data_IF_006806579514
#
_entry.id   IF_006806579514
#
_cell.length_a   1.000
_cell.length_b   1.000
_cell.length_c   1.000
_cell.angle_alpha   90.00
_cell.angle_beta   90.00
_cell.angle_gamma   90.00
#
_symmetry.space_group_name_H-M   'P 1'
#
loop_
_entity.id
_entity.type
_entity.pdbx_description
1 polymer ?
#
# COMPACT_ATOMS: atom_id res chain seq x y z
N UNK A 1 26.22 -9.89 -4.36
CA UNK A 1 27.10 -9.16 -5.59
C UNK A 1 26.59 -7.84 -5.44
N UNK A 2 27.48 -6.92 -5.39
CA UNK A 2 26.93 -5.37 -5.04
C UNK A 2 27.57 -4.90 -7.24
N UNK A 3 26.33 -4.70 -7.41
CA UNK A 3 26.68 -4.21 -8.93
C UNK A 3 26.02 -2.21 -9.03
N UNK A 4 27.24 -1.98 -10.21
CA UNK A 4 26.57 -0.26 -10.28
C UNK A 4 25.55 -0.15 -10.93
N UNK A 5 24.56 -1.13 -11.52
CA UNK A 5 23.30 -0.84 -11.57
C UNK A 5 22.70 -1.95 -10.95
N UNK A 6 21.22 -2.06 -11.74
CA UNK A 6 20.57 -3.72 -11.22
C UNK A 6 21.61 -4.67 -11.49
N UNK A 7 20.77 -5.58 -10.31
CA UNK A 7 21.71 -6.54 -10.12
C UNK A 7 21.19 -7.66 -10.73
N UNK A 8 20.00 -7.64 -11.03
CA UNK A 8 18.85 -8.57 -12.22
C UNK A 8 18.67 -7.36 -12.80
N UNK A 9 18.72 -6.99 -14.52
CA UNK A 9 17.82 -5.99 -14.96
C UNK A 9 17.56 -7.07 -16.41
N UNK A 10 16.15 -7.25 -16.24
CA UNK A 10 15.31 -7.46 -17.53
C UNK A 10 14.55 -6.87 -18.43
N UNK A 11 15.47 -5.96 -19.08
CA UNK A 11 14.76 -5.05 -20.26
C UNK A 11 13.73 -6.10 -21.54
N UNK A 12 14.30 -7.17 -21.77
CA UNK A 12 13.89 -7.48 -22.84
C UNK A 12 13.29 -9.00 -22.89
N UNK A 13 13.13 -9.62 -21.93
CA UNK A 13 12.43 -10.77 -21.40
C UNK A 13 10.95 -10.49 -21.31
N UNK A 14 9.69 -11.01 -21.87
CA UNK A 14 8.59 -10.80 -21.82
C UNK A 14 7.85 -11.19 -20.09
N UNK A 15 8.68 -12.18 -19.90
CA UNK A 15 8.30 -12.80 -18.35
C UNK A 15 10.01 -12.96 -17.95
N UNK A 16 10.13 -12.96 -16.64
CA UNK A 16 11.12 -13.77 -15.55
C UNK A 16 10.91 -15.16 -14.64
N UNK A 17 11.87 -15.51 -14.05
CA UNK A 17 11.48 -16.29 -13.11
C UNK A 17 12.41 -16.91 -12.53
N UNK A 18 12.52 -16.04 -10.90
CA UNK A 18 13.25 -16.72 -9.61
C UNK A 18 13.28 -17.56 -8.83
N UNK A 19 14.03 -17.98 -8.86
CA UNK A 19 13.51 -19.19 -7.84
C UNK A 19 14.42 -19.16 -6.73
N UNK A 20 13.88 -19.00 -5.96
CA UNK A 20 14.98 -19.30 -4.53
C UNK A 20 14.90 -20.11 -3.99
N UNK A 21 16.42 -21.10 -4.10
CA UNK A 21 16.39 -22.42 -3.86
C UNK A 21 16.51 -22.57 -1.87
N UNK A 22 15.49 -23.57 -1.89
CA UNK A 22 15.54 -24.00 -0.64
C UNK A 22 16.80 -24.28 0.41
N UNK A 23 17.53 -24.00 0.98
CA UNK A 23 18.21 -23.84 2.47
C UNK A 23 19.37 -22.60 1.95
N UNK A 24 19.18 -21.83 0.87
CA UNK A 24 19.78 -20.98 0.67
C UNK A 24 19.52 -19.64 0.98
N UNK A 25 20.60 -18.86 1.31
CA UNK A 25 20.47 -17.12 1.70
C UNK A 25 21.28 -16.69 0.39
N UNK A 26 20.30 -15.88 -0.83
CA UNK A 26 21.11 -14.66 -1.66
C UNK A 26 20.93 -13.40 -1.10
N UNK A 27 21.92 -12.28 -1.74
CA UNK A 27 21.98 -11.01 -1.37
C UNK A 27 22.64 -10.30 -2.52
N UNK A 28 21.68 -9.89 -2.83
CA UNK A 28 21.17 -8.42 -3.85
C UNK A 28 21.65 -7.07 -4.06
N UNK A 29 22.58 -6.19 -3.66
CA UNK A 29 22.48 -5.02 -3.96
C UNK A 29 22.71 -4.19 -4.95
N UNK A 30 22.44 -3.04 -5.55
CA UNK A 30 22.87 -2.04 -6.41
C UNK A 30 23.41 -0.93 -5.83
N UNK A 31 24.33 0.22 -6.13
CA UNK A 31 25.22 1.43 -5.79
C UNK A 31 24.22 2.12 -6.15
N UNK A 32 24.74 3.47 -4.85
CA UNK A 32 24.08 4.97 -5.34
C UNK A 32 24.43 5.66 -6.32
N UNK A 33 25.50 5.02 -7.00
CA UNK A 33 25.75 5.71 -8.28
C UNK A 33 24.91 4.75 -9.46
N UNK A 34 24.01 4.34 -9.20
CA UNK A 34 23.40 3.63 -10.22
C UNK A 34 22.68 4.70 -11.59
N UNK A 35 23.13 4.73 -12.58
CA UNK A 35 22.07 5.62 -13.68
C UNK A 35 21.18 5.37 -14.85
N UNK A 36 20.81 4.50 -14.37
CA UNK A 36 20.05 3.41 -15.30
C UNK A 36 18.64 3.85 -15.01
N UNK A 37 17.92 5.16 -15.52
CA UNK A 37 16.64 5.49 -14.90
C UNK A 37 15.80 4.97 -15.18
N UNK A 38 15.93 3.56 -16.62
CA UNK A 38 14.91 2.52 -16.79
C UNK A 38 14.81 1.40 -16.27
N UNK A 39 16.14 1.19 -15.42
CA UNK A 39 16.25 0.04 -14.45
C UNK A 39 16.53 0.49 -12.98
N UNK A 40 15.88 0.92 -12.84
CA UNK A 40 16.36 1.84 -11.19
C UNK A 40 15.67 1.21 -9.87
N UNK A 41 16.18 0.03 -9.73
CA UNK A 41 15.73 -1.05 -9.15
C UNK A 41 16.81 -2.51 -8.64
N UNK A 42 17.44 -2.93 -7.63
CA UNK A 42 17.94 -4.20 -7.65
C UNK A 42 17.84 -4.74 -8.55
N UNK A 43 16.01 -5.48 -8.89
CA UNK A 43 15.72 -5.98 -9.39
C UNK A 43 14.36 -5.62 -10.71
N UNK A 44 14.95 -5.09 -11.65
CA UNK A 44 14.49 -5.01 -12.59
C UNK A 44 13.99 -6.29 -13.56
N UNK A 45 11.92 -6.12 -13.96
CA UNK A 45 11.82 -6.72 -14.93
C UNK A 45 10.68 -5.25 -15.85
N UNK A 46 11.10 -5.23 -17.11
CA UNK A 46 10.33 -4.60 -18.19
C UNK A 46 9.19 -5.60 -18.28
N UNK A 47 8.85 -6.58 -18.17
CA UNK A 47 7.66 -7.56 -18.47
C UNK A 47 7.41 -8.51 -16.81
N UNK A 48 6.46 -9.72 -17.07
CA UNK A 48 6.26 -10.06 -16.19
C UNK A 48 6.99 -10.46 -15.18
N UNK A 49 7.15 -10.77 -13.63
CA UNK A 49 7.99 -11.14 -13.08
C UNK A 49 7.18 -12.27 -12.19
N UNK A 50 8.02 -13.34 -12.12
CA UNK A 50 7.60 -14.69 -10.74
C UNK A 50 8.90 -14.61 -9.90
N UNK A 51 8.42 -14.40 -8.75
CA UNK A 51 9.66 -15.13 -7.76
C UNK A 51 8.94 -15.83 -6.56
N UNK A 52 9.97 -17.61 -7.03
CA UNK A 52 9.12 -18.44 -5.72
C UNK A 52 10.20 -19.10 -5.23
N UNK A 53 9.42 -20.24 -4.55
CA UNK A 53 11.04 -21.28 -3.90
C UNK A 53 10.55 -21.06 -2.34
N UNK A 54 11.55 -21.51 -1.93
CA UNK A 54 11.50 -21.65 0.00
C UNK A 54 12.70 -21.25 0.51
N UNK A 55 14.20 -20.81 -0.36
CA UNK A 55 15.05 -19.60 0.20
C UNK A 55 14.61 -18.33 0.91
N UNK A 56 16.11 -17.67 1.03
CA UNK A 56 16.17 -16.48 1.03
C UNK A 56 16.63 -15.48 0.37
N UNK A 57 16.26 -14.56 0.47
CA UNK A 57 16.66 -13.03 -0.37
C UNK A 57 16.61 -11.72 0.09
N UNK A 58 17.99 -11.28 0.14
CA UNK A 58 18.21 -9.90 1.09
C UNK A 58 18.09 -9.12 0.00
N UNK A 59 17.67 -8.18 -0.42
CA UNK A 59 17.73 -6.89 -1.34
C UNK A 59 18.37 -5.65 -0.25
N UNK A 60 19.18 -4.98 -0.72
CA UNK A 60 19.79 -3.47 0.08
C UNK A 60 19.81 -2.69 -1.52
N UNK A 61 18.99 -1.85 -1.24
CA UNK A 61 18.45 -0.71 -2.66
C UNK A 61 19.00 0.40 -2.48
N UNK A 62 20.19 1.24 -2.52
CA UNK A 62 20.80 1.88 -2.64
C UNK A 62 20.49 3.35 -3.33
N UNK A 63 19.92 3.10 -4.45
CA UNK A 63 19.62 4.27 -5.04
C UNK A 63 18.41 4.51 -5.12
N UNK A 64 17.17 3.49 -5.55
CA UNK A 64 16.01 3.45 -5.79
C UNK A 64 14.80 2.42 -5.19
N UNK A 65 14.63 1.75 -6.12
CA UNK A 65 13.65 0.99 -5.92
C UNK A 65 14.33 -0.57 -5.29
N UNK A 66 13.77 -1.30 -4.39
CA UNK A 66 14.21 -2.73 -4.39
C UNK A 66 13.91 -3.79 -5.27
N UNK A 67 12.20 -3.90 -5.77
CA UNK A 67 12.05 -4.67 -6.77
C UNK A 67 11.24 -3.83 -7.47
N UNK A 68 11.59 -3.91 -9.00
CA UNK A 68 10.60 -3.02 -10.16
C UNK A 68 10.36 -3.95 -11.21
N UNK A 69 8.87 -4.11 -11.54
CA UNK A 69 8.20 -4.55 -12.19
C UNK A 69 7.18 -3.71 -13.39
N UNK A 70 7.20 -3.60 -14.50
CA UNK A 70 6.83 -2.78 -15.56
C UNK A 70 4.88 -3.34 -15.82
N UNK A 71 4.88 -5.21 -15.50
CA UNK A 71 3.89 -5.45 -15.89
C UNK A 71 3.57 -6.14 -14.25
N UNK A 72 3.55 -7.26 -14.44
CA UNK A 72 3.00 -8.06 -12.83
C UNK A 72 4.28 -8.74 -12.27
N UNK A 73 4.01 -8.53 -11.22
CA UNK A 73 4.92 -9.46 -9.94
C UNK A 73 4.03 -10.64 -8.92
N UNK A 74 4.48 -11.59 -9.63
CA UNK A 74 3.83 -12.51 -8.59
C UNK A 74 4.80 -13.57 -7.45
N UNK A 75 4.36 -13.22 -6.18
CA UNK A 75 5.24 -14.31 -5.44
C UNK A 75 4.49 -15.18 -4.47
N UNK A 76 5.33 -16.24 -4.56
CA UNK A 76 4.87 -17.90 -3.53
C UNK A 76 6.34 -17.88 -2.82
N UNK A 77 6.09 -18.29 -1.69
CA UNK A 77 6.76 -18.87 -1.07
C UNK A 77 8.35 -17.87 -0.42
N UNK A 78 8.93 -18.15 0.22
CA UNK A 78 10.28 -17.54 0.49
C UNK A 78 10.75 -16.68 1.67
N UNK A 79 11.81 -16.41 2.19
CA UNK A 79 11.71 -15.27 3.02
C UNK A 79 12.49 -14.01 2.88
N UNK A 80 11.70 -13.04 2.91
CA UNK A 80 12.71 -11.86 2.02
C UNK A 80 12.75 -10.80 3.10
N UNK A 81 14.33 -9.96 3.33
CA UNK A 81 14.78 -8.67 3.70
C UNK A 81 15.09 -7.85 2.66
N UNK A 82 13.80 -6.23 2.84
CA UNK A 82 14.45 -5.56 1.91
C UNK A 82 14.66 -4.28 2.23
N UNK A 83 15.30 -4.10 1.59
CA UNK A 83 15.75 -2.21 2.77
C UNK A 83 16.40 -1.35 1.42
N UNK A 84 15.18 -0.56 1.04
CA UNK A 84 15.34 0.72 -0.04
C UNK A 84 15.12 2.18 0.18
N UNK A 85 16.02 2.72 -0.62
CA UNK A 85 15.74 4.37 -0.06
C UNK A 85 14.71 4.98 -1.26
N UNK A 86 14.04 4.29 -2.31
CA UNK A 86 12.59 4.83 -2.79
C UNK A 86 11.98 3.04 -2.31
N UNK A 87 11.08 3.07 -3.35
CA UNK A 87 9.94 2.02 -2.99
C UNK A 87 10.57 0.29 -2.80
N UNK A 88 9.91 -0.43 -1.64
CA UNK A 88 10.39 -1.89 -1.96
C UNK A 88 10.36 -2.40 -2.62
N UNK A 89 8.91 -2.64 -3.61
CA UNK A 89 8.20 -2.79 -4.36
C UNK A 89 7.59 -1.73 -5.29
N UNK A 90 8.01 -1.86 -6.62
CA UNK A 90 7.31 -0.72 -7.40
C UNK A 90 6.61 -1.46 -8.63
N UNK A 91 5.45 -1.95 -8.51
CA UNK A 91 4.73 -2.38 -10.01
C UNK A 91 3.79 -1.74 -10.85
N UNK A 92 3.48 -2.20 -12.01
CA UNK A 92 2.63 -1.21 -12.79
C UNK A 92 1.20 -2.24 -12.63
N UNK A 93 0.37 -3.08 -12.95
CA UNK A 93 -0.01 -3.42 -13.63
C UNK A 93 -1.19 -4.61 -12.32
N UNK A 94 -0.49 -5.25 -11.55
CA UNK A 94 -0.84 -6.70 -10.82
C UNK A 94 0.50 -6.92 -9.83
N UNK A 95 -0.14 -7.00 -8.49
CA UNK A 95 0.74 -7.47 -7.41
C UNK A 95 0.63 -8.90 -6.72
N UNK A 96 0.75 -10.15 -6.84
CA UNK A 96 0.15 -11.35 -6.48
C UNK A 96 1.16 -11.58 -4.83
N UNK A 97 0.96 -11.93 -3.37
CA UNK A 97 1.82 -12.20 -2.72
C UNK A 97 1.64 -13.32 -2.05
N UNK A 98 1.74 -14.21 -2.30
CA UNK A 98 0.99 -15.83 -1.15
C UNK A 98 2.33 -16.30 -0.40
N UNK A 99 1.93 -17.06 0.98
CA UNK A 99 2.79 -17.61 1.53
C UNK A 99 4.15 -17.69 1.74
N UNK A 100 4.74 -16.06 1.66
CA UNK A 100 5.91 -15.66 2.11
C UNK A 100 6.10 -15.11 3.77
N UNK A 101 7.50 -14.92 4.08
CA UNK A 101 7.87 -14.04 5.28
C UNK A 101 8.60 -12.65 4.69
N UNK A 102 8.03 -11.88 5.47
CA UNK A 102 8.91 -10.53 4.52
C UNK A 102 9.35 -9.42 5.88
N UNK A 103 10.48 -9.04 5.75
CA UNK A 103 10.44 -7.15 6.49
C UNK A 103 11.01 -6.08 5.68
N UNK A 104 10.65 -5.29 5.51
CA UNK A 104 10.48 -4.14 4.95
C UNK A 104 10.78 -2.89 5.78
N UNK A 105 12.42 -2.36 4.57
CA UNK A 105 12.24 -0.83 5.03
C UNK A 105 12.37 0.00 4.40
N UNK A 106 11.52 1.21 3.86
CA UNK A 106 11.94 1.81 2.76
C UNK A 106 11.11 3.03 3.16
N UNK A 107 12.27 4.21 2.25
CA UNK A 107 12.20 5.71 2.52
C UNK A 107 11.14 6.24 1.73
N UNK A 108 10.55 5.59 0.86
CA UNK A 108 9.42 5.96 0.53
C UNK A 108 8.46 4.57 0.13
N UNK A 109 7.19 4.40 -0.26
CA UNK A 109 6.50 3.17 -0.02
C UNK A 109 7.01 1.74 0.28
N UNK A 110 6.64 0.99 0.84
CA UNK A 110 6.88 -0.41 1.22
C UNK A 110 6.88 -1.08 -0.07
N UNK A 111 5.19 -1.19 -0.41
CA UNK A 111 4.29 -2.45 -1.27
C UNK A 111 3.49 -1.39 -1.81
N UNK A 112 4.26 -0.87 -3.57
CA UNK A 112 3.62 0.25 -4.43
C UNK A 112 2.86 -0.63 -5.28
N UNK A 113 1.29 -0.45 -6.06
CA UNK A 113 1.09 -1.11 -7.19
C UNK A 113 0.45 0.08 -8.18
N UNK A 114 0.97 0.69 -8.68
CA UNK A 114 0.49 2.06 -9.54
C UNK A 114 0.47 2.28 -10.94
N UNK A 115 -1.22 2.07 -11.54
CA UNK A 115 -1.04 2.48 -12.98
C UNK A 115 -1.64 3.68 -13.03
N UNK A 116 -1.22 4.65 -13.18
CA UNK A 116 -1.91 6.53 -13.33
C UNK A 116 -2.89 6.16 -14.36
N UNK A 117 -2.42 5.55 -15.39
CA UNK A 117 -3.47 5.34 -16.69
C UNK A 117 -4.63 4.59 -16.98
N UNK A 118 -4.72 3.40 -16.26
CA UNK A 118 -5.52 2.55 -16.61
C UNK A 118 -6.24 2.02 -14.85
N UNK A 119 -7.05 2.72 -14.50
CA UNK A 119 -7.63 2.30 -13.46
C UNK A 119 -8.33 0.67 -13.51
N UNK A 120 -8.33 0.20 -14.03
CA UNK A 120 -8.94 -1.59 -14.15
C UNK A 120 -7.64 -2.45 -13.87
N UNK A 121 -6.25 -1.34 -13.85
CA UNK A 121 -5.12 -2.68 -13.26
C UNK A 121 -4.69 -1.50 -12.30
N UNK A 122 -3.33 -1.96 -11.85
CA UNK A 122 -2.85 -1.60 -10.62
C UNK A 122 -3.66 -2.09 -9.36
N UNK A 123 -3.42 -3.37 -9.50
CA UNK A 123 -4.38 -4.44 -8.31
C UNK A 123 -3.44 -5.27 -7.58
N UNK A 124 -3.86 -5.08 -6.14
CA UNK A 124 -3.08 -6.14 -5.23
C UNK A 124 -3.93 -7.46 -4.28
N UNK A 125 -3.24 -8.36 -4.50
CA UNK A 125 -3.89 -9.39 -3.78
C UNK A 125 -3.11 -9.96 -2.93
N UNK A 126 -2.87 -10.11 -1.38
CA UNK A 126 -1.93 -10.95 -0.16
C UNK A 126 -2.52 -11.89 0.40
N UNK A 127 -2.02 -12.98 0.69
CA UNK A 127 -2.53 -14.35 1.20
C UNK A 127 -1.64 -14.94 1.79
N UNK A 128 -2.18 -15.17 3.24
CA UNK A 128 -1.46 -15.78 4.00
C UNK A 128 0.46 -15.90 4.26
N UNK A 129 0.35 -14.32 4.32
CA UNK A 129 1.96 -13.75 4.18
C UNK A 129 2.39 -13.52 5.52
N UNK A 130 3.43 -13.60 5.94
CA UNK A 130 3.67 -12.65 7.24
C UNK A 130 4.58 -11.53 6.93
N UNK A 131 4.00 -10.72 7.38
CA UNK A 131 5.14 -9.14 6.89
C UNK A 131 4.97 -8.04 8.12
N UNK A 132 6.31 -7.66 8.37
CA UNK A 132 6.37 -6.32 8.66
C UNK A 132 7.16 -5.63 8.22
N UNK A 133 6.50 -4.40 8.44
CA UNK A 133 6.87 -2.83 7.12
C UNK A 133 6.64 -1.90 7.95
N UNK A 134 7.84 -0.88 7.54
CA UNK A 134 8.33 0.37 7.97
C UNK A 134 8.36 1.31 6.51
N UNK A 135 7.31 2.31 6.18
CA UNK A 135 7.98 2.89 5.44
C UNK A 135 7.94 4.40 5.46
N UNK A 136 8.45 4.90 4.42
CA UNK A 136 8.69 6.61 4.80
C UNK A 136 7.58 7.04 3.95
N UNK A 137 6.92 6.70 3.58
CA UNK A 137 5.57 7.39 2.35
C UNK A 137 4.51 6.02 3.24
N UNK A 138 3.68 5.46 2.04
CA UNK A 138 2.78 4.61 2.36
C UNK A 138 3.34 3.00 2.66
N UNK A 139 2.53 2.48 4.01
CA UNK A 139 2.77 0.60 3.76
C UNK A 139 2.52 0.18 2.75
N UNK A 140 1.22 -0.13 2.44
CA UNK A 140 0.57 -0.47 1.60
C UNK A 140 -0.44 -0.35 0.23
N UNK A 141 -0.28 0.30 -0.99
CA UNK A 141 -0.49 1.33 -2.22
C UNK A 141 -0.84 0.51 -2.70
N UNK A 142 -2.49 0.70 -3.63
CA UNK A 142 -3.07 -0.28 -5.06
C UNK A 142 -3.82 1.17 -5.61
N UNK A 143 -3.26 1.35 -6.58
CA UNK A 143 -3.80 2.72 -7.65
C UNK A 143 -5.45 1.99 -7.75
N UNK A 144 -5.08 0.29 -7.59
CA UNK A 144 -6.51 -0.33 -8.18
C UNK A 144 -6.94 -1.10 -6.81
N UNK A 145 -8.09 -2.65 -6.93
CA UNK A 145 -8.70 -3.04 -5.97
C UNK A 145 -7.14 -3.56 -5.24
N UNK A 146 -7.25 -3.28 -3.68
CA UNK A 146 -6.49 -4.27 -2.65
C UNK A 146 -7.27 -5.41 -2.14
N UNK A 147 -6.93 -6.90 -2.13
CA UNK A 147 -7.63 -7.49 -1.43
C UNK A 147 -6.56 -8.36 -0.24
N UNK A 148 -6.69 -8.51 0.66
CA UNK A 148 -6.01 -8.79 2.09
C UNK A 148 -7.01 -10.45 2.66
N UNK A 149 -6.84 -11.36 1.93
CA UNK A 149 -7.64 -12.37 2.43
C UNK A 149 -7.13 -12.99 3.13
N UNK A 150 -5.97 -13.00 3.94
CA UNK A 150 -5.28 -13.67 5.17
C UNK A 150 -4.00 -13.58 5.19
N UNK A 151 -3.22 -13.58 6.19
CA UNK A 151 -1.48 -13.68 7.06
C UNK A 151 -1.82 -12.76 8.33
N UNK A 152 -0.76 -12.25 8.17
CA UNK A 152 0.09 -11.46 9.42
C UNK A 152 0.30 -10.28 8.94
N UNK A 153 0.25 -9.09 9.09
CA UNK A 153 0.55 -7.95 8.46
C UNK A 153 0.68 -6.77 9.85
N UNK A 154 2.10 -6.31 9.93
CA UNK A 154 2.35 -5.12 10.30
C UNK A 154 2.79 -3.87 10.23
N UNK A 155 2.38 -3.16 10.04
CA UNK A 155 3.01 -1.96 9.58
C UNK A 155 3.21 -0.76 10.90
N UNK A 156 3.89 -0.85 11.37
CA UNK A 156 5.18 -0.58 12.42
C UNK A 156 5.18 0.96 12.36
N UNK A 157 5.05 1.94 11.02
CA UNK A 157 5.47 2.99 10.89
C UNK A 157 5.15 3.00 9.25
N UNK A 158 4.05 3.92 9.14
CA UNK A 158 4.45 4.52 7.44
C UNK A 158 3.23 6.22 7.68
N UNK A 159 3.12 6.87 6.43
CA UNK A 159 2.10 8.19 6.25
C UNK A 159 1.09 7.91 6.39
N UNK A 160 0.63 6.54 5.00
CA UNK A 160 -0.56 6.29 5.32
C UNK A 160 -0.47 4.53 5.21
N UNK A 161 -1.38 4.28 6.11
CA UNK A 161 -0.94 2.47 6.48
C UNK A 161 -1.81 1.59 5.60
N UNK A 162 -2.76 1.30 4.57
CA UNK A 162 -2.94 0.76 3.99
C UNK A 162 -4.22 1.75 2.74
N UNK A 163 -3.73 2.00 1.61
CA UNK A 163 -4.45 2.21 0.53
C UNK A 163 -4.46 1.53 -0.88
N UNK A 164 -5.80 1.85 -1.29
CA UNK A 164 -6.35 1.28 -2.57
C UNK A 164 -7.45 1.80 -3.20
N UNK A 165 -7.88 1.90 -4.44
CA UNK A 165 -9.25 2.23 -5.18
C UNK A 165 -10.26 2.04 -4.13
N UNK A 166 -10.17 0.45 -3.87
CA UNK A 166 -11.08 -0.46 -3.14
C UNK A 166 -10.35 -1.26 -2.16
N UNK A 167 -10.38 -1.50 -0.93
CA UNK A 167 -10.19 -2.27 0.09
C UNK A 167 -10.64 -3.29 0.62
N UNK A 168 -10.35 -4.62 0.48
CA UNK A 168 -11.21 -5.47 0.57
C UNK A 168 -10.32 -6.49 1.71
N UNK A 169 -10.67 -6.58 2.92
CA UNK A 169 -9.62 -7.45 4.10
C UNK A 169 -11.18 -8.77 4.37
N UNK A 170 -10.75 -9.87 3.82
CA UNK A 170 -11.46 -11.05 4.03
C UNK A 170 -11.26 -11.77 5.49
N UNK A 171 -9.83 -11.77 5.63
CA UNK A 171 -9.12 -12.42 6.99
C UNK A 171 -7.83 -11.92 6.90
N UNK A 172 -7.26 -12.58 8.36
CA UNK A 172 -5.71 -11.99 8.82
C UNK A 172 -5.55 -11.31 10.21
N UNK A 173 -4.29 -10.60 10.55
CA UNK A 173 -4.22 -10.71 11.78
C UNK A 173 -3.68 -8.84 11.13
N UNK A 174 -4.17 -7.52 11.25
CA UNK A 174 -3.78 -7.08 10.48
C UNK A 174 -3.40 -5.37 11.70
N UNK A 175 -1.82 -4.99 11.67
CA UNK A 175 -1.88 -4.24 12.76
C UNK A 175 -1.47 -2.66 11.66
N UNK A 176 -1.78 -1.60 12.17
CA UNK A 176 -1.17 -0.13 11.10
C UNK A 176 -0.87 0.59 12.28
N UNK A 177 -0.19 1.62 12.51
CA UNK A 177 0.27 2.33 12.47
C UNK A 177 0.19 3.39 11.32
N UNK A 178 -0.13 4.63 11.04
CA UNK A 178 0.32 5.39 10.46
C UNK A 178 0.21 7.34 10.66
N UNK A 179 0.58 7.90 10.28
CA UNK A 179 0.74 9.47 10.82
C UNK A 179 -0.28 10.20 10.13
N UNK A 180 -0.80 9.50 9.38
CA UNK A 180 -1.83 10.38 8.28
C UNK A 180 -3.01 9.10 8.63
N UNK A 181 -3.40 8.65 7.84
CA UNK A 181 -4.55 7.75 7.31
C UNK A 181 -4.37 6.04 7.73
N UNK A 182 -4.96 5.55 8.15
CA UNK A 182 -4.76 4.08 8.90
C UNK A 182 -5.27 3.28 7.41
N UNK A 183 -6.09 3.28 6.96
CA UNK A 183 -6.92 2.82 5.74
C UNK A 183 -7.41 3.68 4.93
N UNK A 184 -6.60 3.84 3.87
CA UNK A 184 -7.82 5.08 3.01
C UNK A 184 -8.17 4.13 1.16
N UNK A 185 -9.47 4.42 1.36
CA UNK A 185 -10.10 3.93 0.20
C UNK A 185 -10.65 5.09 -0.47
N UNK A 186 -9.87 5.48 -2.01
CA UNK A 186 -8.92 6.52 -2.44
C UNK A 186 -9.19 6.04 -3.73
N UNK A 187 -9.09 6.92 -4.75
CA UNK A 187 -8.80 7.29 -6.17
C UNK A 187 -9.65 8.30 -7.24
N UNK A 188 -8.80 9.05 -7.17
CA UNK A 188 -9.40 10.63 -7.97
C UNK A 188 -9.63 10.50 -9.30
N UNK A 189 -9.39 9.11 -10.35
CA UNK A 189 -9.87 8.76 -11.57
C UNK A 189 -11.12 8.01 -11.76
N UNK A 190 -11.76 7.26 -10.43
CA UNK A 190 -12.58 6.13 -10.31
C UNK A 190 -13.90 6.71 -9.92
N UNK A 191 -14.89 5.99 -9.93
CA UNK A 191 -16.13 6.99 -9.69
C UNK A 191 -16.30 6.45 -8.54
N UNK A 192 -17.48 7.09 -7.92
CA UNK A 192 -17.61 7.00 -6.33
C UNK A 192 -18.31 5.15 -5.79
N UNK A 193 -18.91 4.99 -6.72
CA UNK A 193 -19.50 3.69 -6.62
C UNK A 193 -18.45 2.47 -6.54
N UNK A 194 -17.39 3.11 -6.83
CA UNK A 194 -15.47 2.10 -7.70
C UNK A 194 -14.74 2.35 -6.04
N UNK A 195 -15.51 3.27 -5.06
CA UNK A 195 -14.06 3.32 -4.13
C UNK A 195 -15.05 2.54 -2.80
N UNK A 196 -14.18 1.65 -2.13
CA UNK A 196 -15.15 1.30 -0.78
C UNK A 196 -13.66 0.92 0.01
N UNK A 197 -14.21 0.62 0.97
CA UNK A 197 -13.74 -0.16 2.52
C UNK A 197 -14.57 -1.25 2.87
N UNK A 198 -13.94 -2.13 2.82
CA UNK A 198 -14.76 -3.92 3.05
C UNK A 198 -13.94 -4.65 4.10
N UNK A 199 -15.08 -4.92 4.39
CA UNK A 199 -14.31 -5.98 5.94
C UNK A 199 -15.19 -7.44 6.34
N UNK A 200 -14.88 -8.48 6.15
CA UNK A 200 -15.72 -9.69 6.12
C UNK A 200 -15.31 -10.38 7.27
N UNK A 201 -13.93 -10.40 7.16
CA UNK A 201 -13.62 -11.40 8.38
C UNK A 201 -11.76 -10.81 8.97
N UNK A 202 -11.21 -11.65 10.52
CA UNK A 202 -9.64 -11.08 10.18
C UNK A 202 -9.92 -10.03 11.66
N UNK A 203 -9.16 -9.53 12.10
CA UNK A 203 -8.52 -8.63 12.98
C UNK A 203 -8.10 -7.16 12.22
N UNK A 204 -8.62 -6.42 12.29
CA UNK A 204 -7.81 -5.18 12.26
C UNK A 204 -7.97 -3.61 12.73
N UNK A 205 -6.54 -4.30 13.71
CA UNK A 205 -6.14 -2.75 14.39
C UNK A 205 -5.45 -1.66 13.96
N UNK A 206 -5.88 -0.98 14.02
CA UNK A 206 -5.40 0.95 13.61
C UNK A 206 -5.43 1.71 14.53
N UNK A 207 -3.86 2.33 14.49
CA UNK A 207 -3.69 3.60 15.22
C UNK A 207 -3.39 4.28 14.44
N UNK A 208 -3.82 5.90 14.50
CA UNK A 208 -3.51 7.31 13.84
C UNK A 208 -2.75 8.13 14.43
N UNK A 209 -1.44 9.14 13.71
CA UNK A 209 -0.99 9.70 15.15
C UNK A 209 -2.09 11.33 15.63
N UNK A 210 -1.92 11.97 15.81
CA UNK A 210 -2.11 13.43 16.09
C UNK A 210 -2.26 14.28 14.68
N UNK A 211 -4.02 14.66 14.59
CA UNK A 211 -3.84 15.94 13.26
C UNK A 211 -5.18 15.41 13.20
N UNK A 212 -5.21 15.86 11.39
CA UNK A 212 -7.06 15.49 10.80
C UNK A 212 -6.68 14.05 10.21
N UNK A 213 -6.80 12.62 11.04
CA UNK A 213 -6.07 11.79 10.37
C UNK A 213 -7.36 10.63 10.75
N UNK A 214 -7.90 10.05 9.91
CA UNK A 214 -8.48 9.18 9.85
C UNK A 214 -7.84 7.67 10.43
N UNK A 215 -8.77 6.35 11.03
CA UNK A 215 -8.06 5.37 11.15
C UNK A 215 -8.45 4.55 10.20
N UNK A 216 -9.96 5.11 9.70
CA UNK A 216 -10.53 4.17 8.19
C UNK A 216 -11.25 5.78 7.13
N UNK A 217 -10.61 5.83 6.42
CA UNK A 217 -11.39 6.78 5.69
C UNK A 217 -11.64 6.14 4.08
N UNK A 218 -12.63 6.59 3.91
CA UNK A 218 -13.02 6.21 2.21
C UNK A 218 -13.59 7.40 1.56
N UNK A 219 -13.58 7.58 0.16
CA UNK A 219 -13.97 8.81 -0.74
C UNK A 219 -15.49 8.21 -1.23
N UNK A 220 -15.40 6.95 -0.86
CA UNK A 220 -16.63 6.24 -1.35
C UNK A 220 -17.96 5.54 0.10
N UNK A 221 -18.20 4.03 -0.08
CA UNK A 221 -18.68 3.39 0.78
C UNK A 221 -18.39 2.36 1.60
N UNK A 222 -18.33 2.53 3.34
CA UNK A 222 -18.20 1.44 4.06
C UNK A 222 -19.15 -0.04 4.29
N UNK A 223 -18.60 -1.40 4.01
CA UNK A 223 -19.12 -1.91 4.43
C UNK A 223 -18.42 -3.22 5.42
N UNK A 224 -19.03 -3.23 6.43
CA UNK A 224 -18.37 -4.02 7.64
C UNK A 224 -19.50 -5.31 7.87
N UNK A 225 -19.14 -6.44 7.65
CA UNK A 225 -20.07 -7.71 8.14
C UNK A 225 -19.49 -8.99 8.83
N UNK A 226 -18.21 -8.54 9.22
CA UNK A 226 -17.68 -9.75 9.70
C UNK A 226 -16.38 -9.02 10.47
N UNK A 227 -15.73 -9.83 11.36
CA UNK A 227 -14.33 -9.44 11.86
C UNK A 227 -14.44 -8.72 12.94
N UNK A 228 -13.14 -8.25 13.45
CA UNK A 228 -13.18 -7.37 14.40
C UNK A 228 -11.95 -6.38 14.33
N UNK A 229 -12.77 -5.21 14.88
CA UNK A 229 -12.00 -3.33 14.21
C UNK A 229 -11.75 -3.10 15.23
N UNK A 230 -10.56 -2.56 15.70
CA UNK A 230 -10.30 -1.73 16.76
C UNK A 230 -9.35 -0.60 16.52
N UNK A 231 -9.79 0.61 16.66
CA UNK A 231 -9.37 1.91 15.48
C UNK A 231 -9.00 2.91 17.42
N UNK A 232 -8.35 3.63 17.04
CA UNK A 232 -7.35 4.40 18.17
C UNK A 232 -7.16 5.50 17.23
N UNK A 233 -7.18 6.84 17.40
CA UNK A 233 -7.51 8.07 16.97
C UNK A 233 -8.44 8.89 16.99
N UNK A 234 -8.50 9.99 16.46
CA UNK A 234 -9.64 11.24 16.71
C UNK A 234 -10.67 11.17 16.90
N UNK A 235 -10.89 10.85 15.30
CA UNK A 235 -12.12 10.03 14.52
C UNK A 235 -12.62 8.23 14.72
N UNK A 236 -13.05 7.66 14.34
CA UNK A 236 -13.67 6.46 13.56
C UNK A 236 -12.73 6.31 12.32
N UNK A 237 -14.13 7.00 11.99
CA UNK A 237 -14.52 6.78 10.25
C UNK A 237 -14.84 7.78 9.67
N UNK A 238 -14.35 8.34 8.72
CA UNK A 238 -14.71 9.10 7.80
C UNK A 238 -15.03 8.41 6.01
N UNK A 239 -15.97 9.28 5.71
CA UNK A 239 -16.83 8.64 4.23
C UNK A 239 -17.41 9.81 3.59
N UNK A 240 -17.60 9.32 2.25
CA UNK A 240 -18.54 10.19 1.14
C UNK A 240 -19.27 9.65 1.24
N UNK A 241 -19.70 8.29 1.07
CA UNK A 241 -20.58 7.21 0.64
C UNK A 241 -21.93 6.98 1.87
N UNK A 242 -22.35 5.83 1.75
CA UNK A 242 -22.57 5.02 3.16
C UNK A 242 -21.91 4.26 3.68
N UNK A 243 -22.84 3.60 5.11
CA UNK A 243 -22.00 2.74 5.63
C UNK A 243 -23.51 2.16 6.18
N UNK A 244 -22.50 0.50 5.61
CA UNK A 244 -23.45 -0.82 5.94
C UNK A 244 -22.77 -1.66 7.15
N UNK A 245 -23.12 -1.55 8.23
CA UNK A 245 -22.31 -2.61 9.32
C UNK A 245 -23.73 -4.04 9.80
N UNK A 246 -23.25 -4.98 9.10
CA UNK A 246 -24.04 -5.80 9.67
C UNK A 246 -23.79 -7.01 10.39
N UNK A 247 -22.37 -6.99 10.75
CA UNK A 247 -22.00 -7.93 11.53
C UNK A 247 -20.28 -7.59 11.90
N UNK A 248 -20.32 -8.38 12.85
CA UNK A 248 -18.44 -8.14 13.05
C UNK A 248 -18.57 -7.35 15.03
N UNK A 249 -17.01 -6.53 15.43
CA UNK A 249 -17.04 -6.15 16.80
C UNK A 249 -16.03 -5.05 16.01
N UNK A 250 -16.90 -3.51 16.33
CA UNK A 250 -15.98 -2.46 16.24
C UNK A 250 -15.52 -2.06 17.85
N UNK A 251 -14.53 -1.54 17.70
CA UNK A 251 -14.21 -0.51 18.79
C UNK A 251 -13.80 0.63 18.24
N UNK A 252 -13.70 2.01 19.06
CA UNK A 252 -13.12 3.04 18.64
C UNK A 252 -12.52 3.82 20.33
N UNK A 253 -11.25 3.86 20.51
CA UNK A 253 -10.72 4.30 21.71
C UNK A 253 -11.36 3.26 22.95
N UNK A 254 -11.54 1.96 22.38
CA UNK A 254 -11.59 0.84 23.42
C UNK A 254 -13.17 0.83 23.50
N UNK A 255 -14.19 1.86 23.11
CA UNK A 255 -15.71 1.71 23.54
C UNK A 255 -16.44 0.67 22.27
N UNK A 256 -17.37 0.25 22.55
CA UNK A 256 -17.75 -0.52 21.45
C UNK A 256 -18.81 0.12 20.92
N UNK A 257 -18.73 0.19 19.57
CA UNK A 257 -19.47 0.52 18.27
C UNK A 257 -20.58 -0.28 17.95
N UNK A 258 -22.25 0.14 17.74
CA UNK A 258 -23.33 -0.52 17.15
C UNK A 258 -24.13 -0.14 15.91
N UNK A 259 -23.25 1.25 15.53
CA UNK A 259 -23.41 1.49 14.29
C UNK A 259 -22.14 2.25 13.91
N UNK A 260 -22.34 1.84 12.51
CA UNK A 260 -20.48 3.23 11.90
C UNK A 260 -20.93 4.59 11.73
N UNK A 261 -20.60 5.62 12.07
CA UNK A 261 -21.34 7.04 11.97
C UNK A 261 -19.91 7.55 11.33
N UNK A 262 -19.94 8.53 10.38
CA UNK A 262 -19.23 9.48 10.13
C UNK A 262 -18.53 10.87 10.69
N UNK A 263 -17.78 10.52 11.04
CA UNK A 263 -16.75 11.13 12.58
C UNK A 263 -16.36 12.84 11.95
N UNK A 264 -16.50 13.02 10.68
CA UNK A 264 -15.90 14.69 9.94
C UNK A 264 -16.31 15.99 11.45
N UNK A 265 -15.46 16.33 11.81
CA UNK A 265 -15.44 16.96 12.66
C UNK A 265 -16.09 18.73 12.30
N UNK A 266 -16.90 18.66 11.97
CA UNK A 266 -17.96 19.95 11.69
C UNK A 266 -18.86 19.96 10.61
N UNK A 267 -19.22 18.47 10.43
CA UNK A 267 -20.48 18.40 9.68
C UNK A 267 -21.72 18.28 10.02
N UNK A 268 -22.59 19.69 9.89
CA UNK A 268 -24.05 18.99 10.53
C UNK A 268 -25.17 19.41 9.48
N UNK A 269 -25.63 18.30 9.03
CA UNK A 269 -26.79 18.73 8.57
C UNK A 269 -26.71 18.69 6.64
N UNK A 270 -27.59 18.28 5.94
CA UNK A 270 -27.57 18.27 4.46
C UNK A 270 -27.78 19.93 3.90
N UNK A 271 -26.93 20.20 2.94
CA UNK A 271 -27.58 21.26 2.70
C UNK A 271 -26.52 21.34 1.39
N UNK A 272 -27.04 21.42 0.18
CA UNK A 272 -26.53 21.10 -0.90
C UNK A 272 -25.79 22.18 -1.85
N UNK A 273 -24.98 21.89 -2.64
CA UNK A 273 -24.23 22.56 -3.91
C UNK A 273 -23.06 23.58 -3.00
N UNK A 274 -21.83 22.98 -3.85
CA UNK A 274 -20.73 23.44 -3.99
C UNK A 274 -19.65 22.95 -4.41
N UNK A 275 -18.85 22.69 -5.15
CA UNK A 275 -17.60 22.23 -6.20
C UNK A 275 -16.78 21.81 -5.07
N UNK A 276 -15.81 21.02 -5.96
CA UNK A 276 -14.97 20.00 -5.52
C UNK A 276 -13.65 21.11 -4.90
N UNK A 277 -13.01 20.83 -3.68
CA UNK A 277 -11.88 21.44 -3.52
C UNK A 277 -10.86 20.19 -2.84
N UNK A 278 -10.17 20.20 -4.10
CA UNK A 278 -9.06 19.42 -4.42
C UNK A 278 -8.38 20.31 -3.10
N UNK A 279 -7.57 19.70 -2.45
CA UNK A 279 -5.98 20.04 -1.59
C UNK A 279 -5.07 19.65 -2.66
N UNK A 280 -4.88 21.02 -3.65
CA UNK A 280 -3.25 20.71 -4.08
C UNK A 280 -2.15 21.45 -3.83
N UNK A 281 -1.71 21.05 -3.43
CA UNK A 281 -0.06 21.35 -3.06
C UNK A 281 0.20 22.60 -3.97
N UNK A 282 -0.05 23.70 -3.58
CA UNK A 282 0.22 25.11 -4.49
C UNK A 282 2.16 25.34 -4.46
N UNK A 283 2.54 25.08 -5.45
CA UNK A 283 3.83 25.84 -5.35
C UNK A 283 3.81 26.61 -5.88
N UNK A 284 4.30 27.91 -4.67
CA UNK A 284 4.46 29.57 -5.40
C UNK A 284 5.30 29.52 -6.25
N UNK A 285 4.96 29.65 -7.39
CA UNK A 285 6.38 30.12 -8.66
C UNK A 285 6.34 31.76 -8.63
N UNK A 286 7.80 31.93 -8.21
CA UNK A 286 7.96 33.41 -8.09
C UNK A 286 8.52 33.50 -9.60
N UNK A 287 7.88 34.60 -10.03
CA UNK A 287 7.83 35.17 -11.48
C UNK A 287 9.45 35.81 -11.52
N UNK A 288 10.36 35.55 -12.24
CA UNK A 288 11.69 36.01 -12.37
C UNK A 288 11.94 36.95 -13.57
N UNK A 289 11.32 38.50 -13.15
CA UNK A 289 11.21 39.38 -14.10
C UNK A 289 12.82 39.55 -14.23
N UNK A 290 12.76 39.80 -15.82
CA UNK A 290 14.19 40.11 -16.76
C UNK A 290 13.96 42.02 -17.01
N UNK A 291 14.63 42.21 -16.18
CA UNK A 291 15.42 43.65 -16.88
C UNK A 291 16.63 43.78 -17.93
N UNK A 292 16.12 44.45 -18.85
CA UNK A 292 16.64 44.54 -19.72
C UNK A 292 18.18 44.98 -19.88
#
# INVERSE_FOLDING_TARGET
MTNTNAAINATKAGHVYLTLKDGTTSSLSDSSSNSDEDADAVIFSKGDLTINGSGTLNIDAKKNNGIKANDSLHMTGGTYKISSVGDAFNVNDELNITGITMTIEAEEDAVKVDNDDDTSVGTMYLSDNTMTIKAGDDGIHASGDLIIDSGTYKVEKSTEGIEGKSVTINGGNIDVYATDDGVNAANANASQSEIFFKMTGGTLNVEVGEGDTDPIDSNGDIFVSGGTINLTGQSGFDFDGSATYTGGDITINGEKQTKIENSMPGGGGPQGDGGPQGGGHQVALEEVTKES
#
